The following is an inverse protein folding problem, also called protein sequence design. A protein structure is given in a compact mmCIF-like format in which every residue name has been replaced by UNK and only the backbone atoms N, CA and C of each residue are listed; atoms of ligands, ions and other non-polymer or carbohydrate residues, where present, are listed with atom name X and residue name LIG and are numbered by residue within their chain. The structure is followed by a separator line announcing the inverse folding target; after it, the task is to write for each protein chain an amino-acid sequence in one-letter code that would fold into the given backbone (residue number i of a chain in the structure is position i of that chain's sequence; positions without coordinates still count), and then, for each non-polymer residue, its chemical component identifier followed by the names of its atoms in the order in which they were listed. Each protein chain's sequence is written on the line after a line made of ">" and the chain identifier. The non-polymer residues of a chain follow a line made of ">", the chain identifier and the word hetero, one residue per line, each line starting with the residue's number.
data_IF_460134099436
#
_entry.id   IF_460134099436
#
_cell.length_a   1.000
_cell.length_b   1.000
_cell.length_c   1.000
_cell.angle_alpha   90.00
_cell.angle_beta   90.00
_cell.angle_gamma   90.00
#
_symmetry.space_group_name_H-M   'P 1'
#
loop_
_entity.id
_entity.type
_entity.pdbx_description
1 polymer ?
#
# COMPACT_ATOMS: atom_id res chain seq x y z
N UNK A 1 11.47 8.56 24.46
CA UNK A 1 12.29 7.88 23.70
C UNK A 1 12.58 6.01 24.18
N UNK A 2 12.59 6.16 24.94
CA UNK A 2 12.18 4.56 25.27
C UNK A 2 11.38 3.88 25.08
N UNK A 3 10.33 3.98 24.80
CA UNK A 3 8.95 4.12 23.81
C UNK A 3 9.06 3.19 22.35
N UNK A 4 10.15 4.25 21.90
CA UNK A 4 10.44 4.03 20.34
C UNK A 4 11.37 2.59 20.16
N UNK A 5 12.10 2.44 21.21
CA UNK A 5 13.19 1.51 20.96
C UNK A 5 12.44 0.08 21.32
N UNK A 6 11.51 0.49 22.92
CA UNK A 6 10.65 -1.17 23.27
C UNK A 6 9.95 -1.74 22.35
N UNK A 7 9.41 -0.40 21.81
CA UNK A 7 7.86 -0.81 20.63
C UNK A 7 8.68 -1.16 18.93
N UNK A 8 10.10 -0.84 18.89
CA UNK A 8 10.32 -0.90 17.45
C UNK A 8 11.26 -2.50 18.34
N UNK A 9 11.76 -3.07 18.85
CA UNK A 9 11.95 -4.04 19.31
C UNK A 9 10.80 -5.17 19.63
N UNK A 10 9.89 -4.73 20.27
CA UNK A 10 8.46 -5.45 19.66
C UNK A 10 7.72 -5.74 18.38
N UNK A 11 7.71 -4.50 17.65
CA UNK A 11 7.74 -4.96 16.23
C UNK A 11 8.65 -5.79 15.26
N UNK A 12 10.08 -5.68 15.57
CA UNK A 12 10.70 -6.37 14.94
C UNK A 12 10.38 -7.75 14.88
N UNK A 13 10.27 -8.04 16.67
CA UNK A 13 10.20 -9.63 17.59
C UNK A 13 8.75 -10.03 15.97
N UNK A 14 7.85 -9.16 16.40
CA UNK A 14 6.31 -9.57 15.07
C UNK A 14 6.87 -9.27 13.53
N UNK A 15 7.58 -8.82 13.05
CA UNK A 15 7.95 -9.16 12.01
C UNK A 15 8.36 -10.61 11.67
N UNK A 16 9.36 -11.02 12.89
CA UNK A 16 10.19 -12.34 12.55
C UNK A 16 9.36 -13.48 12.82
N UNK A 17 7.96 -12.85 13.40
CA UNK A 17 6.84 -14.15 13.17
C UNK A 17 6.47 -14.34 11.88
N UNK A 18 6.32 -13.31 11.26
CA UNK A 18 5.44 -13.11 10.17
C UNK A 18 6.45 -13.72 8.78
N UNK A 19 8.02 -13.79 9.01
CA UNK A 19 8.92 -14.46 8.21
C UNK A 19 8.67 -15.68 8.07
N UNK A 20 9.19 -16.16 10.12
CA UNK A 20 9.92 -17.95 9.96
C UNK A 20 8.24 -18.40 10.12
N UNK A 21 7.47 -18.39 10.73
CA UNK A 21 5.66 -19.07 10.72
C UNK A 21 5.34 -19.14 9.21
N UNK A 22 5.36 -17.90 8.66
CA UNK A 22 4.34 -17.78 7.93
C UNK A 22 4.81 -17.66 6.33
N UNK A 23 6.05 -16.67 6.39
CA UNK A 23 6.36 -16.51 4.63
C UNK A 23 7.46 -18.04 4.58
N UNK A 24 7.95 -18.22 4.99
CA UNK A 24 8.85 -19.52 5.29
C UNK A 24 8.20 -20.77 5.41
N UNK A 25 6.71 -21.39 5.55
CA UNK A 25 6.01 -22.58 6.17
C UNK A 25 6.34 -23.00 4.69
N UNK A 26 6.09 -24.53 5.32
CA UNK A 26 6.03 -25.30 4.01
C UNK A 26 4.82 -25.28 3.46
N UNK A 27 3.58 -24.66 4.01
CA UNK A 27 2.40 -24.41 3.66
C UNK A 27 2.10 -23.12 2.38
N UNK A 28 3.03 -22.40 2.80
CA UNK A 28 3.20 -21.15 2.02
C UNK A 28 4.57 -21.20 1.18
N UNK A 29 5.39 -21.78 1.15
CA UNK A 29 6.64 -22.26 0.15
C UNK A 29 6.76 -23.50 -0.49
N UNK A 30 6.55 -23.19 -1.99
CA UNK A 30 6.34 -24.10 -3.09
C UNK A 30 7.87 -25.02 -3.31
N UNK A 31 8.55 -24.20 -2.53
CA UNK A 31 10.38 -24.95 -2.55
C UNK A 31 10.46 -25.80 -1.88
N UNK A 32 9.46 -26.25 -0.93
CA UNK A 32 9.89 -26.98 0.17
C UNK A 32 8.95 -27.86 0.66
N UNK A 33 8.26 -28.49 -0.37
CA UNK A 33 6.62 -29.05 -0.23
C UNK A 33 5.75 -29.49 -1.01
N UNK A 34 5.26 -30.30 -1.33
CA UNK A 34 4.24 -30.60 -1.90
C UNK A 34 2.60 -30.21 -1.25
N UNK A 35 2.77 -29.87 -0.35
CA UNK A 35 1.72 -28.93 0.14
C UNK A 35 1.44 -27.74 0.08
N UNK A 36 2.09 -27.07 -0.29
CA UNK A 36 1.93 -25.50 -0.55
C UNK A 36 0.70 -25.44 -0.79
N UNK A 37 -0.30 -24.48 -0.32
CA UNK A 37 -1.84 -23.78 -0.72
C UNK A 37 -1.41 -22.77 -1.52
N UNK A 38 -0.28 -22.12 -1.64
CA UNK A 38 -0.68 -20.90 -2.26
C UNK A 38 0.48 -20.78 -3.87
N UNK A 39 0.11 -20.40 -4.75
CA UNK A 39 0.71 -20.27 -5.79
C UNK A 39 2.10 -19.34 -5.95
N UNK A 40 2.92 -19.24 -6.65
CA UNK A 40 3.91 -18.30 -6.41
C UNK A 40 3.47 -16.95 -6.46
N UNK A 41 2.80 -16.33 -7.50
CA UNK A 41 1.83 -15.01 -7.37
C UNK A 41 1.11 -14.38 -6.67
N UNK A 42 0.37 -15.36 -5.79
CA UNK A 42 -0.32 -15.33 -4.64
C UNK A 42 0.76 -14.83 -3.12
N UNK A 43 1.64 -15.98 -3.11
CA UNK A 43 2.72 -15.60 -2.41
C UNK A 43 3.37 -14.18 -2.30
N UNK A 44 3.80 -13.78 -3.72
CA UNK A 44 4.43 -12.45 -4.31
C UNK A 44 3.80 -11.40 -3.44
N UNK A 45 2.26 -11.48 -3.86
CA UNK A 45 1.35 -10.48 -3.74
C UNK A 45 1.01 -9.88 -1.88
N UNK A 46 0.76 -11.34 -1.31
CA UNK A 46 0.42 -11.46 0.24
C UNK A 46 1.98 -10.86 0.92
N UNK A 47 2.98 -11.71 0.68
CA UNK A 47 3.91 -10.77 1.60
C UNK A 47 4.75 -9.23 1.26
N UNK A 48 4.34 -9.17 -0.22
CA UNK A 48 5.29 -8.13 -1.19
C UNK A 48 6.79 -8.34 -0.59
N UNK A 49 7.39 -7.23 -0.01
CA UNK A 49 8.25 -6.91 0.10
C UNK A 49 9.02 -6.92 2.07
N UNK A 50 7.71 -7.62 2.71
CA UNK A 50 7.93 -7.20 3.82
C UNK A 50 9.85 -8.33 4.67
N UNK A 51 10.27 -8.56 3.89
CA UNK A 51 11.98 -9.33 4.42
C UNK A 51 12.66 -7.77 4.28
N UNK A 52 12.71 -7.42 3.16
CA UNK A 52 13.40 -5.58 3.45
C UNK A 52 12.65 -4.80 4.13
N UNK A 53 11.36 -4.93 4.62
CA UNK A 53 10.84 -4.59 5.87
C UNK A 53 11.44 -4.52 7.44
N UNK A 54 11.67 -5.90 7.42
CA UNK A 54 12.47 -6.73 8.94
C UNK A 54 13.65 -6.22 8.63
N UNK A 55 14.39 -6.02 7.44
CA UNK A 55 15.58 -5.98 7.45
C UNK A 55 15.74 -4.37 7.52
N UNK A 56 15.27 -3.18 7.71
CA UNK A 56 14.91 -1.67 7.53
C UNK A 56 14.87 -1.75 9.23
N UNK A 57 14.15 -2.71 9.81
CA UNK A 57 13.15 -2.73 11.69
C UNK A 57 14.77 -2.89 11.93
N UNK A 58 15.27 -4.25 11.50
CA UNK A 58 16.70 -4.09 12.32
C UNK A 58 18.05 -3.23 12.39
N UNK A 59 18.16 -2.98 11.35
CA UNK A 59 19.14 -1.97 11.34
C UNK A 59 18.87 -0.46 11.93
N UNK A 60 17.80 -0.16 12.00
CA UNK A 60 16.93 0.98 12.61
C UNK A 60 17.21 0.37 14.25
N UNK A 61 16.53 -0.97 14.39
CA UNK A 61 16.77 -1.14 16.18
C UNK A 61 18.18 -1.39 16.50
N UNK A 62 19.25 -1.47 15.93
CA UNK A 62 20.41 -1.37 15.98
C UNK A 62 21.49 -0.46 16.32
N UNK A 63 21.38 0.43 15.46
CA UNK A 63 21.66 2.22 15.64
C UNK A 63 20.69 2.36 17.01
N UNK A 64 19.76 2.36 17.22
CA UNK A 64 18.99 2.78 18.42
C UNK A 64 19.74 2.20 19.74
N UNK A 65 19.54 1.10 19.79
CA UNK A 65 20.43 0.19 20.97
C UNK A 65 21.79 0.67 21.36
N UNK A 66 22.23 0.95 19.83
CA UNK A 66 23.74 1.07 20.35
C UNK A 66 23.83 2.86 21.10
N UNK A 67 23.66 3.75 20.70
CA UNK A 67 23.08 4.96 21.34
C UNK A 67 22.41 4.49 22.57
N UNK A 68 21.73 3.38 22.90
CA UNK A 68 21.48 3.36 23.58
C UNK A 68 22.38 3.17 25.29
N UNK A 69 23.77 2.24 24.42
CA UNK A 69 24.28 1.61 24.99
C UNK A 69 25.51 2.57 25.23
N UNK A 70 25.82 3.92 24.77
CA UNK A 70 26.34 4.50 24.86
C UNK A 70 26.97 5.50 25.60
N UNK A 71 25.39 5.90 26.52
CA UNK A 71 25.55 6.48 27.52
C UNK A 71 23.93 5.89 28.91
N UNK A 72 24.27 5.91 30.55
CA UNK A 72 23.36 5.79 31.28
C UNK A 72 21.81 7.05 30.70
N UNK A 73 22.37 8.26 30.06
CA UNK A 73 21.01 8.54 29.96
C UNK A 73 21.23 9.07 28.04
N UNK A 74 19.49 8.70 27.78
CA UNK A 74 19.19 9.01 26.76
C UNK A 74 19.05 10.17 25.77
N UNK A 75 20.10 11.06 25.73
CA UNK A 75 20.01 12.32 25.01
C UNK A 75 19.41 12.53 23.96
N UNK A 76 19.22 11.95 22.86
CA UNK A 76 18.64 12.42 21.54
C UNK A 76 19.00 10.60 20.48
N UNK A 77 17.50 10.19 20.02
CA UNK A 77 17.41 8.97 19.00
C UNK A 77 16.80 10.17 17.86
N UNK A 78 16.73 11.30 17.46
CA UNK A 78 15.74 11.64 16.13
C UNK A 78 16.78 12.25 15.20
N UNK A 79 18.04 12.11 15.73
CA UNK A 79 19.24 12.13 14.32
C UNK A 79 19.12 10.90 13.85
N UNK A 80 19.24 10.07 14.14
CA UNK A 80 19.13 8.31 14.04
C UNK A 80 17.56 7.94 13.41
N UNK A 81 16.15 8.76 13.71
CA UNK A 81 15.24 8.31 13.02
C UNK A 81 14.99 9.09 12.02
N UNK A 82 15.79 10.58 11.97
CA UNK A 82 15.98 11.61 10.49
C UNK A 82 16.54 10.55 9.46
N UNK A 83 17.72 10.22 10.34
CA UNK A 83 18.86 9.46 9.24
C UNK A 83 18.05 8.18 8.16
N UNK A 84 17.43 7.53 9.11
CA UNK A 84 16.97 5.84 8.66
C UNK A 84 15.26 6.68 7.98
N UNK A 85 14.54 7.67 8.38
CA UNK A 85 13.42 8.07 7.31
C UNK A 85 13.84 8.96 6.09
N UNK A 86 14.77 9.28 6.21
CA UNK A 86 15.35 10.21 4.39
C UNK A 86 15.88 8.86 4.05
N UNK A 87 16.33 7.62 4.55
CA UNK A 87 17.33 6.48 3.56
C UNK A 87 16.89 5.28 3.42
N UNK A 88 16.66 4.90 4.73
CA UNK A 88 16.44 3.59 4.87
C UNK A 88 15.25 3.46 4.58
N UNK A 89 13.77 3.63 4.86
CA UNK A 89 12.44 3.74 5.01
C UNK A 89 11.72 3.40 3.65
N UNK A 90 12.46 3.60 2.30
CA UNK A 90 12.26 3.28 0.90
C UNK A 90 10.75 2.05 0.61
N UNK A 91 11.72 1.01 1.58
CA UNK A 91 10.76 -0.27 1.32
C UNK A 91 9.21 -0.06 1.95
N UNK A 92 9.42 0.89 3.23
CA UNK A 92 7.51 0.85 3.54
C UNK A 92 6.70 1.70 2.72
N UNK A 93 7.20 2.12 1.63
CA UNK A 93 6.66 2.69 0.72
C UNK A 93 5.97 1.75 -0.26
N UNK A 94 6.79 1.07 -0.59
CA UNK A 94 6.47 -0.09 -2.02
C UNK A 94 5.52 -1.24 -1.06
N UNK A 95 5.93 -1.56 0.23
CA UNK A 95 4.86 -2.33 0.83
C UNK A 95 3.47 -1.81 1.10
N UNK A 96 3.16 -0.34 1.47
CA UNK A 96 1.94 0.67 1.90
C UNK A 96 1.58 0.75 0.39
N UNK A 97 2.08 0.48 -0.77
CA UNK A 97 1.44 0.66 -1.37
C UNK A 97 0.54 -0.84 -2.31
N UNK A 98 0.86 -1.43 -1.94
CA UNK A 98 0.67 -3.45 -2.26
C UNK A 98 -0.58 -3.47 -1.06
N UNK A 99 -0.74 -2.63 -0.14
CA UNK A 99 -1.95 -3.33 0.53
C UNK A 99 -2.82 -3.59 0.78
N UNK A 100 -3.41 -2.76 -0.39
CA UNK A 100 -4.62 -2.92 -1.10
C UNK A 100 -4.83 -4.53 -1.77
N UNK A 101 -3.82 -4.71 -2.71
CA UNK A 101 -3.60 -5.70 -3.32
C UNK A 101 -3.55 -7.03 -1.93
N UNK A 102 -2.88 -7.04 -1.00
CA UNK A 102 -2.46 -8.07 -0.16
C UNK A 102 -4.18 -8.06 0.55
N UNK A 103 -4.82 -7.60 0.81
CA UNK A 103 -6.46 -7.15 1.78
C UNK A 103 -7.24 -8.23 0.54
N UNK A 104 -7.54 -7.75 -1.20
CA UNK A 104 -8.11 -8.38 -2.24
C UNK A 104 -8.06 -9.94 -2.07
N UNK A 105 -6.50 -10.03 -2.22
CA UNK A 105 -6.07 -11.15 -2.18
C UNK A 105 -6.30 -12.13 -1.17
N UNK A 106 -5.80 -11.40 -0.07
CA UNK A 106 -6.12 -12.44 1.35
C UNK A 106 -7.97 -12.69 1.37
N UNK A 107 -8.58 -11.46 1.18
CA UNK A 107 -10.46 -11.94 0.78
C UNK A 107 -10.67 -13.04 0.05
N UNK A 108 -9.65 -13.28 -1.00
CA UNK A 108 -9.69 -14.27 -1.96
C UNK A 108 -9.39 -15.98 -1.43
N UNK A 109 -8.50 -15.52 -1.09
CA UNK A 109 -7.63 -16.49 -0.53
C UNK A 109 -8.46 -16.98 0.82
N UNK A 110 -9.03 -16.64 1.86
CA UNK A 110 -9.93 -16.99 2.75
C UNK A 110 -11.24 -17.27 1.97
N UNK A 111 -11.72 -17.72 0.95
CA UNK A 111 -12.84 -18.48 0.72
C UNK A 111 -12.51 -20.12 0.12
N UNK A 112 -10.96 -20.07 0.22
CA UNK A 112 -10.20 -21.72 -0.45
C UNK A 112 -10.14 -22.30 0.96
N UNK A 113 -11.02 -23.80 1.49
CA UNK A 113 -10.87 -24.68 2.55
C UNK A 113 -9.31 -25.12 2.96
N UNK A 114 -8.50 -24.91 2.01
CA UNK A 114 -7.44 -25.62 1.99
C UNK A 114 -6.07 -24.36 2.67
N UNK A 115 -6.21 -22.93 2.13
CA UNK A 115 -5.80 -21.69 2.77
C UNK A 115 -6.24 -21.86 4.46
N UNK A 116 -7.59 -21.77 4.39
CA UNK A 116 -8.03 -21.99 5.92
C UNK A 116 -7.43 -22.99 7.18
N UNK A 117 -7.56 -24.06 5.90
CA UNK A 117 -6.69 -25.05 7.33
C UNK A 117 -5.21 -24.82 7.27
N UNK A 118 -4.43 -24.33 6.59
CA UNK A 118 -3.30 -24.09 6.68
C UNK A 118 -2.88 -22.85 7.80
N UNK A 119 -3.39 -21.53 7.38
CA UNK A 119 -3.55 -20.72 8.34
C UNK A 119 -4.22 -21.02 9.78
N UNK A 120 -5.27 -21.57 9.84
CA UNK A 120 -5.91 -22.38 11.29
C UNK A 120 -4.37 -23.42 11.71
N UNK A 121 -3.46 -23.74 11.29
CA UNK A 121 -2.47 -24.39 11.68
C UNK A 121 -1.12 -23.73 12.14
N UNK A 122 -0.85 -22.56 11.06
CA UNK A 122 0.14 -21.85 11.46
C UNK A 122 0.08 -20.85 12.53
N UNK A 123 -1.51 -20.61 12.58
CA UNK A 123 -2.15 -19.71 13.68
C UNK A 123 -2.00 -20.00 15.17
N UNK A 124 -1.54 -21.53 15.50
CA UNK A 124 -1.62 -22.42 15.80
C UNK A 124 -0.36 -22.37 17.31
N UNK A 125 0.89 -21.75 16.22
CA UNK A 125 1.92 -21.50 16.84
C UNK A 125 2.16 -20.78 18.09
N UNK A 126 2.57 -21.00 18.96
CA UNK A 126 2.62 -20.32 20.79
C UNK A 126 3.11 -18.71 19.73
N UNK A 127 4.01 -18.56 19.44
CA UNK A 127 4.74 -17.29 18.87
C UNK A 127 3.68 -16.35 18.33
N UNK A 128 2.56 -17.04 17.84
CA UNK A 128 1.11 -16.07 17.64
C UNK A 128 0.81 -15.17 18.28
N UNK A 129 0.71 -15.54 19.20
CA UNK A 129 -0.18 -15.32 20.34
C UNK A 129 -1.50 -15.33 20.12
N UNK A 130 -2.21 -15.92 19.46
CA UNK A 130 -3.99 -16.18 19.30
C UNK A 130 -3.54 -14.75 18.62
N UNK A 131 -2.86 -14.08 17.48
CA UNK A 131 -3.52 -13.33 16.68
C UNK A 131 -3.10 -13.70 15.55
N UNK A 132 -4.04 -12.92 14.33
CA UNK A 132 -4.65 -13.81 12.98
C UNK A 132 -3.13 -13.62 12.07
N UNK A 133 -2.77 -13.92 11.47
CA UNK A 133 -1.98 -13.81 10.04
C UNK A 133 -2.12 -12.34 9.72
N UNK A 134 -3.37 -11.81 9.35
CA UNK A 134 -3.83 -10.75 9.03
C UNK A 134 -3.65 -9.35 9.40
N UNK A 135 -2.91 -10.00 11.02
CA UNK A 135 -2.99 -8.61 11.80
C UNK A 135 -1.28 -8.19 11.97
N UNK A 136 -0.63 -9.10 11.34
CA UNK A 136 0.77 -9.17 11.05
C UNK A 136 0.89 -8.26 9.74
N UNK A 137 0.12 -8.77 9.16
CA UNK A 137 0.26 -8.12 7.70
C UNK A 137 0.03 -6.70 7.69
N UNK A 138 -0.37 -5.88 8.42
CA UNK A 138 -0.69 -4.56 8.72
C UNK A 138 0.10 -3.84 9.90
N UNK A 139 1.45 -4.57 10.55
CA UNK A 139 2.07 -4.01 11.03
C UNK A 139 3.36 -3.25 10.19
N UNK A 140 3.72 -3.08 8.90
CA UNK A 140 4.28 -2.22 8.46
C UNK A 140 3.84 -0.91 8.20
N UNK A 141 2.78 -1.04 7.98
CA UNK A 141 1.74 0.06 7.69
C UNK A 141 1.28 1.25 9.14
N UNK A 142 1.17 0.27 10.05
CA UNK A 142 1.00 0.89 11.64
C UNK A 142 1.99 1.17 12.17
N UNK A 143 3.04 0.78 11.86
CA UNK A 143 3.96 1.44 12.53
C UNK A 143 4.49 2.89 11.65
N UNK A 144 4.59 2.91 10.34
CA UNK A 144 5.37 3.72 9.32
C UNK A 144 4.20 5.01 9.81
N UNK A 145 3.18 4.89 10.69
CA UNK A 145 1.88 6.13 10.74
C UNK A 145 2.23 6.42 11.91
N UNK A 146 2.86 5.68 13.26
CA UNK A 146 2.81 5.47 14.55
C UNK A 146 4.08 6.09 14.56
N UNK A 147 5.16 6.04 14.03
CA UNK A 147 6.57 6.91 14.10
C UNK A 147 6.53 8.69 14.39
N UNK A 148 5.65 9.00 13.44
CA UNK A 148 5.12 10.51 13.52
C UNK A 148 4.81 10.79 14.82
N UNK A 149 3.84 10.28 15.17
CA UNK A 149 2.95 10.29 16.75
C UNK A 149 3.65 10.24 17.56
N UNK A 150 5.08 9.28 18.02
CA UNK A 150 5.56 9.50 18.60
C UNK A 150 7.23 10.36 18.86
N UNK A 151 7.46 10.72 17.95
CA UNK A 151 8.42 11.99 17.37
C UNK A 151 7.69 13.58 17.99
N UNK A 152 6.26 13.28 17.59
CA UNK A 152 5.48 14.53 17.78
C UNK A 152 5.27 14.80 19.35
N UNK A 153 5.16 14.06 20.55
CA UNK A 153 4.92 13.58 21.44
C UNK A 153 6.63 13.86 22.39
N UNK A 154 7.51 13.45 21.53
CA UNK A 154 8.90 14.42 21.94
C UNK A 154 9.16 15.04 21.70
N UNK A 155 8.88 16.13 20.65
CA UNK A 155 8.50 17.68 20.31
C UNK A 155 8.14 18.28 21.31
N UNK A 156 7.03 18.00 22.24
CA UNK A 156 6.01 18.61 22.94
C UNK A 156 6.50 18.42 24.32
N UNK A 157 7.57 17.25 24.41
CA UNK A 157 8.00 17.95 26.21
C UNK A 157 9.32 18.18 25.83
N UNK A 158 9.92 18.78 24.62
CA UNK A 158 11.38 19.69 24.79
C UNK A 158 10.71 21.48 24.69
N UNK A 159 11.98 22.18 25.45
CA UNK A 159 11.80 23.29 25.13
C UNK A 159 12.29 23.95 23.75
N UNK A 160 10.96 25.12 23.70
CA UNK A 160 11.35 25.32 21.84
C UNK A 160 12.79 25.73 21.48
N UNK A 161 13.07 25.91 20.60
CA UNK A 161 14.39 26.66 20.37
C UNK A 161 15.88 25.85 20.15
N UNK A 162 15.23 24.81 21.53
CA UNK A 162 17.28 24.27 21.44
C UNK A 162 17.24 23.20 20.50
N UNK A 163 18.57 22.78 20.13
CA UNK A 163 19.20 21.92 19.43
C UNK A 163 18.21 20.45 19.54
N UNK A 164 17.88 20.01 20.81
CA UNK A 164 17.28 18.31 20.42
C UNK A 164 15.62 18.75 19.45
N UNK A 165 15.11 20.02 20.16
CA UNK A 165 13.54 20.54 19.36
C UNK A 165 13.50 20.72 18.19
N UNK A 166 14.73 20.81 17.49
CA UNK A 166 14.85 21.32 16.13
C UNK A 166 15.32 19.75 15.03
N UNK A 167 16.28 18.97 16.32
CA UNK A 167 16.06 17.46 15.42
C UNK A 167 15.13 16.77 15.46
N UNK A 168 14.71 16.91 16.46
CA UNK A 168 12.73 15.76 16.62
C UNK A 168 12.21 16.75 15.59
N UNK A 169 12.02 17.73 15.20
CA UNK A 169 11.10 18.60 14.58
C UNK A 169 11.12 18.12 12.78
N UNK A 170 12.41 18.29 12.37
CA UNK A 170 13.00 17.62 11.57
C UNK A 170 12.72 16.10 11.42
N UNK A 171 13.07 15.52 11.90
CA UNK A 171 12.72 14.14 12.03
C UNK A 171 10.95 13.98 11.63
N UNK A 172 10.74 14.49 12.41
CA UNK A 172 8.97 14.64 12.32
C UNK A 172 8.62 14.92 11.20
N UNK A 173 8.92 15.89 10.24
CA UNK A 173 8.67 16.54 9.18
C UNK A 173 9.20 16.07 8.09
N UNK A 174 10.09 14.81 8.20
CA UNK A 174 10.71 13.86 7.45
C UNK A 174 9.76 12.42 7.39
N UNK A 175 9.68 12.04 8.47
CA UNK A 175 8.60 10.56 8.68
C UNK A 175 7.03 11.67 7.91
N UNK A 176 6.33 12.53 8.38
CA UNK A 176 5.26 12.85 7.48
C UNK A 176 5.22 12.48 5.96
N UNK A 177 6.40 13.18 5.82
CA UNK A 177 6.55 13.36 4.14
C UNK A 177 6.33 11.93 3.60
N UNK A 178 6.95 11.00 4.36
CA UNK A 178 7.34 9.30 4.15
C UNK A 178 6.06 8.84 4.14
N UNK A 179 4.98 9.19 5.15
CA UNK A 179 3.50 8.53 5.43
C UNK A 179 2.80 9.26 4.10
N UNK A 180 3.15 10.72 3.46
CA UNK A 180 2.24 11.06 2.36
C UNK A 180 2.66 10.14 1.11
N UNK A 181 4.11 9.91 1.57
CA UNK A 181 4.47 9.30 -0.20
C UNK A 181 3.93 8.14 -0.12
N UNK A 182 4.22 7.10 1.29
CA UNK A 182 2.91 5.85 0.97
C UNK A 182 1.43 6.21 0.63
N UNK A 183 1.30 7.39 0.94
CA UNK A 183 -0.38 7.23 0.62
C UNK A 183 -0.62 7.84 -0.86
N UNK A 184 0.39 8.41 -1.33
CA UNK A 184 0.56 8.79 -2.98
C UNK A 184 1.27 7.33 -3.58
N UNK A 185 1.51 6.26 -2.99
CA UNK A 185 1.94 5.12 -4.05
C UNK A 185 1.03 4.31 -4.08
N UNK A 186 0.20 4.39 -2.82
CA UNK A 186 -0.97 3.61 -2.84
C UNK A 186 -1.96 3.91 -3.34
N UNK A 187 -2.68 5.29 -3.77
CA UNK A 187 -3.50 6.12 -4.52
C UNK A 187 -2.98 5.91 -6.08
N UNK A 188 -1.03 5.90 -6.12
CA UNK A 188 -1.05 5.58 -8.03
C UNK A 188 -1.10 4.58 -8.64
N UNK A 189 -0.47 3.32 -7.48
CA UNK A 189 -1.32 2.09 -7.49
C UNK A 189 -2.72 1.31 -7.99
N UNK A 190 -3.29 2.44 -6.95
CA UNK A 190 -4.90 2.12 -7.36
C UNK A 190 -5.25 2.37 -8.66
N UNK A 191 -4.52 4.25 -8.92
CA UNK A 191 -5.25 4.35 -10.34
C UNK A 191 -4.80 3.28 -11.44
N UNK A 192 -2.86 2.65 -11.47
CA UNK A 192 -2.65 1.92 -12.32
C UNK A 192 -3.47 0.77 -12.59
N UNK A 193 -3.87 0.03 -11.79
CA UNK A 193 -4.99 -0.86 -11.56
C UNK A 193 -6.61 -0.78 -12.57
N UNK A 194 -7.09 0.42 -11.99
CA UNK A 194 -8.29 0.76 -13.04
C UNK A 194 -7.81 0.78 -14.04
N UNK A 195 -6.99 1.71 -14.75
CA UNK A 195 -6.02 1.94 -15.68
C UNK A 195 -6.50 0.42 -16.82
N UNK A 196 -5.91 -0.26 -15.94
CA UNK A 196 -5.29 -2.00 -16.74
C UNK A 196 -7.14 -2.66 -16.38
N UNK A 197 -8.00 -2.93 -15.91
CA UNK A 197 -9.28 -3.02 -15.62
C UNK A 197 -10.12 -2.48 -16.61
N UNK A 198 -9.92 -1.02 -17.10
CA UNK A 198 -10.77 -0.33 -18.31
C UNK A 198 -9.65 -0.67 -19.50
N UNK A 199 -8.71 -0.83 -19.73
CA UNK A 199 -7.46 -1.13 -20.48
C UNK A 199 -8.39 -2.24 -21.22
N UNK A 200 -8.79 -3.70 -20.38
CA UNK A 200 -9.51 -4.65 -21.00
C UNK A 200 -10.81 -5.28 -21.45
N UNK A 201 -11.51 -4.01 -20.29
CA UNK A 201 -12.84 -4.26 -20.93
C UNK A 201 -13.15 -3.08 -22.33
N UNK A 202 -12.15 -2.45 -22.76
CA UNK A 202 -12.32 -1.75 -24.19
C UNK A 202 -12.21 -2.44 -25.20
N UNK A 203 -12.91 -2.64 -26.38
CA UNK A 203 -13.01 -3.64 -27.50
C UNK A 203 -12.94 -2.10 -28.56
N UNK A 204 -11.37 -2.49 -29.24
CA UNK A 204 -10.90 -0.86 -30.60
C UNK A 204 -10.90 -1.92 -32.09
N UNK A 205 -12.04 -3.33 -31.68
CA UNK A 205 -11.71 -3.88 -33.33
C UNK A 205 -12.26 -2.95 -33.99
N UNK A 206 -13.16 -1.78 -34.45
CA UNK A 206 -14.01 -1.01 -35.11
C UNK A 206 -13.32 0.35 -35.51
N UNK A 207 -12.14 0.56 -34.28
CA UNK A 207 -11.46 2.00 -34.50
C UNK A 207 -10.39 1.59 -34.55
N UNK A 208 -9.51 2.65 -34.58
CA UNK A 208 -7.77 2.75 -34.10
C UNK A 208 -7.60 2.43 -32.85
N UNK A 209 -6.99 1.43 -32.26
CA UNK A 209 -6.49 1.47 -31.23
C UNK A 209 -5.42 2.79 -30.65
N UNK A 210 -5.93 2.59 -29.17
CA UNK A 210 -5.81 3.94 -28.66
C UNK A 210 -4.82 3.01 -27.19
N UNK A 211 -3.86 3.70 -26.77
CA UNK A 211 -3.35 3.34 -25.82
C UNK A 211 -3.74 4.00 -24.47
N UNK A 212 -4.65 2.65 -23.71
CA UNK A 212 -4.40 3.34 -22.41
C UNK A 212 -4.20 3.23 -21.53
N UNK A 213 -3.20 2.82 -21.08
CA UNK A 213 -1.84 2.69 -20.06
C UNK A 213 -1.31 3.60 -20.20
N UNK A 214 -0.64 4.32 -19.45
CA UNK A 214 0.03 5.23 -19.27
C UNK A 214 0.45 5.87 -17.61
N UNK A 215 1.69 5.60 -17.62
CA UNK A 215 1.69 6.34 -16.29
C UNK A 215 1.76 7.55 -15.75
N UNK A 216 0.82 8.35 -16.48
CA UNK A 216 0.73 9.57 -15.85
C UNK A 216 -0.96 9.93 -16.03
N UNK A 217 -1.46 8.73 -16.84
CA UNK A 217 -3.00 8.75 -17.18
C UNK A 217 -3.76 8.11 -15.97
N UNK A 218 -4.97 8.85 -15.14
CA UNK A 218 -5.75 8.52 -14.73
C UNK A 218 -7.64 8.53 -14.61
N UNK A 219 -8.40 7.87 -14.00
CA UNK A 219 -9.97 8.04 -14.38
C UNK A 219 -9.92 8.66 -13.55
N UNK A 220 -10.95 10.17 -14.48
CA UNK A 220 -11.14 11.52 -13.45
C UNK A 220 -12.81 11.03 -12.76
N UNK A 221 -13.54 10.57 -13.93
CA UNK A 221 -14.74 10.08 -13.84
C UNK A 221 -15.15 8.90 -14.70
N UNK A 222 -16.18 8.29 -14.45
CA UNK A 222 -17.07 7.04 -15.45
C UNK A 222 -18.52 7.63 -15.12
N UNK A 223 -19.36 7.46 -16.50
CA UNK A 223 -20.52 7.42 -16.50
C UNK A 223 -21.66 7.08 -17.72
N UNK A 224 -22.58 6.41 -17.36
CA UNK A 224 -23.87 6.45 -18.91
C UNK A 224 -24.26 7.53 -19.21
N UNK A 225 -24.09 8.01 -20.47
CA UNK A 225 -24.67 9.27 -20.42
C UNK A 225 -25.53 9.28 -22.14
N UNK A 226 -26.27 10.09 -22.62
CA UNK A 226 -27.31 10.24 -24.02
C UNK A 226 -26.40 11.29 -24.90
N UNK A 227 -25.61 10.92 -25.97
CA UNK A 227 -25.14 11.66 -26.98
C UNK A 227 -26.33 11.97 -27.75
N UNK A 228 -26.53 13.34 -27.74
CA UNK A 228 -27.55 13.78 -28.83
C UNK A 228 -26.66 14.55 -30.20
N UNK A 229 -27.28 14.28 -30.84
CA UNK A 229 -26.77 14.47 -32.97
C UNK A 229 -27.48 15.14 -33.55
N UNK A 230 -27.16 16.49 -33.75
CA UNK A 230 -28.58 17.28 -34.18
C UNK A 230 -27.90 17.37 -35.86
N UNK A 231 -29.11 16.72 -36.33
CA UNK A 231 -28.84 16.17 -37.93
C UNK A 231 -28.80 17.32 -38.70
N UNK A 232 -29.11 18.77 -38.45
CA UNK A 232 -29.16 19.72 -38.90
C UNK A 232 -30.82 20.18 -39.47
N UNK A 233 -31.37 18.75 -39.66
CA UNK A 233 -32.63 18.86 -40.85
C UNK A 233 -33.58 19.50 -39.27
N UNK A 234 -34.61 20.61 -40.05
CA UNK A 234 -35.67 21.00 -39.19
C UNK A 234 -36.70 20.09 -39.51
N UNK A 235 -37.32 19.61 -38.88
CA UNK A 235 -38.76 19.06 -38.86
C UNK A 235 -39.39 19.90 -39.07
N UNK A 236 -41.38 20.20 -39.66
CA UNK A 236 -42.19 21.13 -39.69
C UNK A 236 -42.49 21.46 -38.10
N UNK A 237 -42.99 21.83 -38.12
CA UNK A 237 -43.32 22.88 -36.75
C UNK A 237 -42.11 23.30 -35.33
N UNK A 238 -40.54 23.05 -36.22
CA UNK A 238 -39.71 23.81 -34.97
C UNK A 238 -39.10 22.66 -33.91
N UNK A 239 -39.75 21.85 -34.28
CA UNK A 239 -38.92 20.27 -33.14
C UNK A 239 -37.39 20.41 -33.88
N UNK A 240 -36.50 20.11 -32.96
CA UNK A 240 -35.00 19.54 -33.10
C UNK A 240 -35.30 18.20 -33.56
N UNK A 241 -34.85 17.78 -34.78
CA UNK A 241 -34.37 16.13 -34.46
C UNK A 241 -33.22 16.18 -34.42
N UNK A 242 -33.22 15.28 -33.31
CA UNK A 242 -31.53 14.38 -32.92
C UNK A 242 -31.82 13.13 -32.53
N UNK A 243 -30.44 12.35 -33.59
CA UNK A 243 -30.40 11.10 -33.05
C UNK A 243 -29.90 10.69 -31.74
N UNK A 244 -30.39 9.96 -30.59
CA UNK A 244 -29.94 10.02 -29.44
C UNK A 244 -29.33 8.53 -29.24
N UNK A 245 -27.95 8.80 -28.99
CA UNK A 245 -27.20 7.19 -28.65
C UNK A 245 -27.02 7.22 -27.15
N UNK A 246 -27.20 6.31 -26.31
CA UNK A 246 -26.69 5.86 -25.37
C UNK A 246 -25.09 5.39 -25.22
N UNK A 247 -24.29 5.84 -24.63
CA UNK A 247 -22.75 6.02 -24.48
C UNK A 247 -22.62 6.04 -23.39
N UNK A 248 -21.53 5.35 -22.94
CA UNK A 248 -20.43 5.53 -21.93
C UNK A 248 -19.37 6.17 -21.81
N UNK A 249 -19.24 7.09 -20.95
CA UNK A 249 -17.81 7.97 -20.44
C UNK A 249 -17.09 7.57 -20.15
N UNK A 250 -16.15 7.74 -20.44
CA UNK A 250 -14.45 7.92 -19.42
C UNK A 250 -13.64 9.02 -19.54
N UNK A 251 -13.89 9.75 -18.78
CA UNK A 251 -13.16 10.92 -18.58
C UNK A 251 -12.03 11.05 -17.82
N UNK A 252 -10.46 10.67 -18.66
CA UNK A 252 -9.19 10.82 -17.95
C UNK A 252 -8.80 12.55 -17.71
N UNK A 253 -7.29 12.57 -16.96
CA UNK A 253 -7.13 13.58 -17.00
C UNK A 253 -6.52 14.10 -18.07
N UNK A 254 -6.17 13.48 -19.09
CA UNK A 254 -5.78 13.87 -20.28
C UNK A 254 -6.58 13.90 -21.55
N UNK A 255 -7.21 13.17 -21.42
CA UNK A 255 -8.36 12.33 -22.40
C UNK A 255 -9.81 11.78 -22.30
N UNK A 256 -11.05 12.10 -23.18
CA UNK A 256 -12.34 12.06 -22.87
C UNK A 256 -12.33 10.32 -24.01
N UNK A 257 -12.92 9.65 -23.75
CA UNK A 257 -13.27 8.28 -24.03
C UNK A 257 -14.79 7.95 -24.31
N UNK A 258 -15.42 7.85 -25.58
CA UNK A 258 -17.07 7.82 -25.39
C UNK A 258 -16.88 6.23 -26.29
N UNK A 259 -18.15 5.41 -25.25
CA UNK A 259 -17.68 4.06 -25.54
C UNK A 259 -19.04 3.32 -25.93
N UNK A 260 -19.52 2.93 -26.82
CA UNK A 260 -20.97 1.87 -26.70
C UNK A 260 -20.67 0.88 -26.20
N UNK A 261 -22.05 0.80 -25.67
CA UNK A 261 -22.30 -1.13 -24.74
C UNK A 261 -22.22 -1.82 -26.41
N UNK A 262 -21.45 -3.30 -26.46
CA UNK A 262 -21.36 -4.51 -27.30
C UNK A 262 -22.65 -4.86 -26.98
N UNK A 263 -23.26 -4.64 -28.97
CA UNK A 263 -24.78 -5.28 -28.41
C UNK A 263 -24.43 -7.13 -28.74
#
# INVERSE_FOLDING_TARGET
>A
MFEIITSEASYLKSLNIVINVFLFSQEFSADHSDRCVLTKRERTVLFSNIGAIRDTSEKFLADLEERWKESCILKDICDIIYSHASRNFEPYIRYCSNQKFQTKALDILKKKADYQEAVRRLESNPDCQNLPMSSFLLLPMQRITRLPLLVDAICHRLEPGITLHKSASKALDTLNKLVKRCNEGAKKMHQAEEMCQIASQLDFSRVKEFPIRSASRYLVKKGDLVRVINDGSRMPFGKKSGTKHNVTLYLFNDIMILTKKKG
#
